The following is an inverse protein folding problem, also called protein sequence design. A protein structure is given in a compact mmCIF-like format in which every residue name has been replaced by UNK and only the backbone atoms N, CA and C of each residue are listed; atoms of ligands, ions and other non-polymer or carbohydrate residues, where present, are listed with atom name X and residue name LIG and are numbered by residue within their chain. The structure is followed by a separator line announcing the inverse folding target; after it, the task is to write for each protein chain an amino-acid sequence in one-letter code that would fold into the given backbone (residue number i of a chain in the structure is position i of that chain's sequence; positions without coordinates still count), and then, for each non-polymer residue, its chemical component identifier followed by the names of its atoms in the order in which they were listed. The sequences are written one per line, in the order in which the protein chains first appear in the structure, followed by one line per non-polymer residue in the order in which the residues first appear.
data_IF_525390380585
#
_entry.id   IF_525390380585
#
_cell.length_a   1.000
_cell.length_b   1.000
_cell.length_c   1.000
_cell.angle_alpha   90.00
_cell.angle_beta   90.00
_cell.angle_gamma   90.00
#
_symmetry.space_group_name_H-M   'P 1'
#
loop_
_entity.id
_entity.type
_entity.pdbx_description
1 polymer ?
#
# COMPACT_ATOMS: atom_id res chain seq x y z
N UNK A 1 10.04 18.81 8.11
CA UNK A 1 10.05 17.13 7.53
C UNK A 1 9.69 16.00 8.77
N UNK A 2 9.26 16.12 9.62
CA UNK A 2 8.66 14.75 9.94
C UNK A 2 8.00 13.69 9.48
N UNK A 3 7.78 14.32 7.87
CA UNK A 3 6.78 13.60 7.70
C UNK A 3 6.81 12.51 6.83
N UNK A 4 8.89 12.35 7.11
CA UNK A 4 9.56 10.92 6.69
C UNK A 4 9.28 9.82 7.35
N UNK A 5 8.51 10.14 8.73
CA UNK A 5 8.14 8.69 9.79
C UNK A 5 6.70 8.40 9.88
N UNK A 6 6.21 9.18 8.87
CA UNK A 6 4.52 8.75 8.74
C UNK A 6 4.85 7.53 7.75
N UNK A 7 4.20 6.38 8.15
CA UNK A 7 4.18 5.24 6.98
C UNK A 7 3.14 5.42 6.09
N UNK A 8 3.55 5.31 4.92
CA UNK A 8 2.96 5.30 3.79
C UNK A 8 2.29 3.89 3.33
N UNK A 9 1.27 4.05 3.18
CA UNK A 9 0.60 2.44 2.52
C UNK A 9 0.64 2.78 0.86
N UNK A 10 1.18 1.29 0.65
CA UNK A 10 0.87 1.04 -0.87
C UNK A 10 -0.81 1.53 -1.92
N UNK A 11 -1.60 1.13 -0.64
CA UNK A 11 -2.97 1.70 -1.21
C UNK A 11 -3.25 3.26 -0.78
N UNK A 12 -2.18 4.13 -0.56
CA UNK A 12 -2.60 5.46 -0.33
C UNK A 12 -1.91 5.74 -1.99
N UNK A 13 -0.52 5.71 -2.26
CA UNK A 13 -0.14 4.97 -3.56
C UNK A 13 -0.89 5.32 -4.61
N UNK A 14 -1.45 3.75 -4.47
CA UNK A 14 -2.15 3.42 -5.70
C UNK A 14 -3.43 4.48 -5.86
N UNK A 15 -4.46 4.90 -4.77
CA UNK A 15 -5.42 5.59 -5.34
C UNK A 15 -4.83 7.16 -5.44
N UNK A 16 -3.97 7.57 -4.78
CA UNK A 16 -3.77 9.05 -5.51
C UNK A 16 -2.75 9.39 -6.60
N UNK A 17 -1.77 8.51 -6.62
CA UNK A 17 -1.11 8.56 -8.17
C UNK A 17 -1.43 7.84 -9.33
N UNK A 18 -2.29 7.01 -9.16
CA UNK A 18 -2.71 6.18 -9.88
C UNK A 18 -4.18 6.19 -10.73
N UNK A 19 -4.95 6.32 -9.29
CA UNK A 19 -6.59 5.35 -9.75
C UNK A 19 -6.98 7.33 -9.66
N UNK A 20 -6.91 8.19 -9.23
CA UNK A 20 -7.47 9.50 -9.10
C UNK A 20 -7.30 10.24 -10.45
N UNK A 21 -5.87 10.04 -10.66
CA UNK A 21 -5.15 10.68 -12.22
C UNK A 21 -6.41 9.95 -13.26
N UNK A 22 -6.33 8.75 -12.93
CA UNK A 22 -6.91 7.93 -14.17
C UNK A 22 -8.59 8.21 -14.63
N UNK A 23 -8.89 8.44 -12.82
CA UNK A 23 -10.52 8.22 -12.59
C UNK A 23 -11.05 6.72 -12.82
N UNK A 24 -10.13 6.18 -12.28
CA UNK A 24 -10.29 4.55 -12.09
C UNK A 24 -10.65 4.38 -10.48
N UNK A 25 -12.29 4.00 -10.14
CA UNK A 25 -12.43 3.88 -9.07
C UNK A 25 -12.07 1.91 -8.55
N UNK A 26 -12.12 1.93 -7.27
CA UNK A 26 -11.74 0.30 -7.12
C UNK A 26 -12.54 -1.02 -7.68
N UNK A 27 -13.70 -0.38 -7.82
CA UNK A 27 -14.58 -1.88 -8.25
C UNK A 27 -13.88 -1.68 -9.66
N UNK A 28 -13.57 -0.83 -10.66
CA UNK A 28 -13.22 -1.14 -12.49
C UNK A 28 -12.04 -1.23 -12.03
N UNK A 29 -11.03 -0.95 -11.15
CA UNK A 29 -9.66 -1.51 -11.07
C UNK A 29 -9.75 -2.98 -10.69
N UNK A 30 -10.42 -3.59 -9.99
CA UNK A 30 -10.22 -5.24 -9.41
C UNK A 30 -11.26 -6.08 -10.88
N UNK A 31 -12.20 -5.08 -11.50
CA UNK A 31 -12.65 -5.77 -12.86
C UNK A 31 -11.65 -6.06 -14.00
N UNK A 32 -10.62 -5.33 -14.16
CA UNK A 32 -9.70 -5.05 -15.20
C UNK A 32 -8.62 -6.34 -14.61
N UNK A 33 -8.06 -6.44 -13.35
CA UNK A 33 -7.07 -7.12 -12.89
C UNK A 33 -7.59 -8.85 -12.33
N UNK A 34 -8.89 -8.55 -12.47
CA UNK A 34 -9.75 -9.83 -12.65
C UNK A 34 -9.25 -10.13 -10.93
N UNK A 35 -9.48 -9.29 -10.05
CA UNK A 35 -9.28 -9.47 -8.13
C UNK A 35 -10.91 -9.26 -7.59
N UNK A 36 -10.65 -9.82 -6.51
CA UNK A 36 -12.35 -9.52 -5.98
C UNK A 36 -12.37 -8.35 -5.66
N UNK A 37 -13.33 -7.51 -6.07
CA UNK A 37 -13.69 -5.94 -5.44
C UNK A 37 -13.49 -5.53 -3.99
N UNK A 38 -13.85 -6.75 -2.91
CA UNK A 38 -13.34 -6.60 -1.72
C UNK A 38 -12.18 -6.60 -1.30
N UNK A 39 -11.16 -7.14 -1.99
CA UNK A 39 -9.45 -7.32 -1.76
C UNK A 39 -8.87 -5.98 -2.11
N UNK A 40 -9.64 -5.19 -3.30
CA UNK A 40 -8.81 -4.24 -3.90
C UNK A 40 -9.02 -2.96 -3.11
N UNK A 41 -10.50 -2.93 -2.65
CA UNK A 41 -11.13 -1.66 -1.88
C UNK A 41 -10.49 -1.97 -0.23
N UNK A 42 -10.15 -3.15 0.00
CA UNK A 42 -9.26 -3.01 1.51
C UNK A 42 -7.68 -2.27 1.47
N UNK A 43 -6.95 -2.82 0.12
CA UNK A 43 -5.79 -2.27 -0.20
C UNK A 43 -5.92 -0.37 -0.04
N UNK A 44 -6.76 -0.11 -1.35
CA UNK A 44 -7.07 0.99 -0.99
C UNK A 44 -7.61 2.02 0.31
N UNK A 45 -8.09 0.94 1.07
CA UNK A 45 -8.47 1.35 2.45
C UNK A 45 -7.31 1.22 3.33
N UNK A 46 -6.40 0.80 2.81
CA UNK A 46 -4.80 0.64 3.68
C UNK A 46 -5.48 -0.54 4.97
N UNK A 47 -6.21 -1.23 4.68
CA UNK A 47 -6.76 -2.55 5.53
C UNK A 47 -6.10 -4.40 5.05
N UNK A 48 -5.37 -4.09 3.59
CA UNK A 48 -4.56 -5.34 2.90
C UNK A 48 -3.63 -5.18 2.54
N UNK A 49 -2.65 -6.05 2.74
CA UNK A 49 -1.15 -5.56 2.16
C UNK A 49 -1.63 -6.10 1.00
N UNK A 50 -0.26 -5.28 0.09
CA UNK A 50 -0.39 -6.23 -1.72
C UNK A 50 0.78 -7.51 -1.32
N UNK A 51 0.46 -8.59 -2.21
CA UNK A 51 0.69 -9.55 -2.59
C UNK A 51 1.67 -9.40 -3.27
N UNK A 52 2.58 -10.50 -3.85
CA UNK A 52 3.70 -10.21 -5.02
C UNK A 52 2.75 -10.57 -6.16
N UNK A 53 2.06 -11.58 -6.14
CA UNK A 53 1.06 -11.53 -7.11
C UNK A 53 0.23 -10.57 -7.93
N UNK A 54 -0.43 -9.38 -6.79
CA UNK A 54 -1.11 -8.26 -7.20
C UNK A 54 0.25 -7.47 -7.69
N UNK A 55 1.40 -7.40 -6.93
CA UNK A 55 2.43 -6.16 -7.57
C UNK A 55 2.55 -6.85 -8.85
N UNK A 56 2.52 -7.52 -9.56
CA UNK A 56 2.85 -7.76 -10.62
C UNK A 56 1.84 -7.63 -11.39
N UNK A 57 0.34 -7.54 -11.00
CA UNK A 57 -1.09 -7.35 -11.53
C UNK A 57 -0.87 -5.75 -11.99
N UNK A 58 -0.47 -5.07 -11.13
CA UNK A 58 -0.64 -3.48 -10.95
C UNK A 58 0.55 -3.11 -11.95
N UNK A 59 2.22 -3.69 -11.89
CA UNK A 59 2.96 -2.95 -12.46
C UNK A 59 2.94 -3.53 -13.93
N UNK A 60 1.73 -4.60 -14.52
CA UNK A 60 1.84 -4.36 -15.77
C UNK A 60 0.87 -4.11 -16.32
N UNK A 61 -0.11 -3.38 -15.42
CA UNK A 61 -1.71 -2.29 -16.10
C UNK A 61 -1.01 -1.10 -16.02
N UNK A 62 -0.03 -0.83 -14.87
CA UNK A 62 0.46 0.86 -14.66
C UNK A 62 1.58 1.15 -15.06
N UNK A 63 2.04 -0.03 -16.26
CA UNK A 63 3.94 0.25 -16.55
C UNK A 63 4.51 0.56 -15.71
N UNK A 64 4.62 -0.14 -14.29
CA UNK A 64 5.81 0.02 -13.03
C UNK A 64 6.30 -1.43 -12.90
N UNK A 65 6.89 -1.21 -12.15
CA UNK A 65 7.66 -2.90 -11.88
C UNK A 65 7.11 -3.80 -10.79
N UNK A 66 6.78 -4.37 -10.63
CA UNK A 66 6.70 -5.27 -9.48
C UNK A 66 7.16 -4.87 -8.18
N UNK A 67 8.76 -5.07 -8.10
CA UNK A 67 9.43 -4.48 -7.39
C UNK A 67 8.96 -2.51 -6.70
N UNK A 68 8.34 -1.96 -7.15
CA UNK A 68 8.06 -0.82 -6.70
C UNK A 68 6.87 -0.71 -6.19
N UNK A 69 5.72 -2.00 -6.12
CA UNK A 69 4.73 -2.29 -5.38
C UNK A 69 5.26 -2.75 -4.05
N UNK A 70 6.32 -3.82 -3.87
CA UNK A 70 6.87 -4.42 -2.66
C UNK A 70 7.83 -3.70 -1.83
N UNK A 71 8.23 -2.65 -2.42
CA UNK A 71 9.34 -1.90 -1.97
C UNK A 71 8.25 -0.99 -0.80
N UNK A 72 7.06 -0.49 -1.82
CA UNK A 72 6.33 0.11 -0.72
C UNK A 72 5.83 -0.33 0.15
N UNK A 73 5.24 -1.51 0.28
CA UNK A 73 5.06 -2.68 1.49
C UNK A 73 5.91 -2.86 2.29
N UNK A 74 7.15 -3.11 1.94
CA UNK A 74 8.10 -2.80 2.95
C UNK A 74 8.33 -2.12 3.82
N UNK A 75 8.68 -1.13 3.22
CA UNK A 75 8.69 0.33 3.64
C UNK A 75 7.65 0.69 5.03
N UNK A 76 6.37 0.58 4.29
CA UNK A 76 5.19 0.88 5.30
C UNK A 76 5.35 -0.07 6.42
N UNK A 77 5.96 -1.79 6.17
CA UNK A 77 5.77 -2.59 7.35
C UNK A 77 6.93 -1.99 8.27
N UNK A 78 7.86 -1.48 7.65
CA UNK A 78 9.12 -1.69 8.66
C UNK A 78 8.77 -0.13 9.46
N UNK A 79 8.73 0.97 8.70
CA UNK A 79 8.08 1.89 9.57
C UNK A 79 6.83 1.87 10.87
N UNK A 80 6.12 1.15 10.15
CA UNK A 80 5.03 0.94 11.30
C UNK A 80 5.74 -0.43 12.64
N UNK A 81 6.11 -1.18 12.32
CA UNK A 81 7.41 -2.17 13.66
C UNK A 81 8.05 -0.92 14.30
N UNK A 82 8.68 0.00 13.36
CA UNK A 82 9.62 1.10 14.63
C UNK A 82 8.73 1.74 15.11
N UNK A 83 7.52 2.04 14.67
CA UNK A 83 6.98 3.19 15.59
C UNK A 83 6.43 2.44 16.77
N UNK A 84 5.92 1.01 16.74
CA UNK A 84 5.38 0.40 17.55
C UNK A 84 6.60 -0.38 18.59
N UNK A 85 7.81 -0.19 17.94
CA UNK A 85 8.87 -0.12 18.94
C UNK A 85 9.13 0.70 20.22
N UNK A 86 9.04 1.81 19.23
CA UNK A 86 9.03 3.19 19.68
C UNK A 86 8.50 3.42 20.89
N UNK A 87 7.06 3.21 20.49
CA UNK A 87 6.12 2.99 21.89
C UNK A 87 6.29 2.08 22.85
N UNK A 88 6.05 0.74 22.56
CA UNK A 88 6.84 0.03 23.57
C UNK A 88 8.36 0.48 24.41
N UNK A 89 9.00 1.01 23.81
CA UNK A 89 10.18 1.10 24.67
C UNK A 89 10.10 1.99 25.30
N UNK A 90 9.48 3.16 24.92
CA UNK A 90 9.03 4.56 26.15
C UNK A 90 7.92 3.56 27.41
N UNK A 91 7.02 2.80 27.03
CA UNK A 91 5.98 2.20 28.19
C UNK A 91 7.27 1.72 29.42
N UNK A 92 7.95 0.65 28.40
CA UNK A 92 9.15 0.10 29.35
C UNK A 92 9.85 0.87 30.41
N UNK A 93 10.34 1.91 29.54
CA UNK A 93 11.06 3.16 30.50
C UNK A 93 10.01 3.74 31.54
N UNK A 94 8.81 3.66 31.81
CA UNK A 94 7.97 4.95 32.82
C UNK A 94 7.65 3.62 34.04
#
# INVERSE_FOLDING_TARGET
METTMRPIHPGEVLLEEFMDPMGLTASTLAGVLHLEPGYLTGIVRQERSISPATAQQLASYFDTTPEFWLNLQTTYDTRRALLKGRRALKRTLH
#
